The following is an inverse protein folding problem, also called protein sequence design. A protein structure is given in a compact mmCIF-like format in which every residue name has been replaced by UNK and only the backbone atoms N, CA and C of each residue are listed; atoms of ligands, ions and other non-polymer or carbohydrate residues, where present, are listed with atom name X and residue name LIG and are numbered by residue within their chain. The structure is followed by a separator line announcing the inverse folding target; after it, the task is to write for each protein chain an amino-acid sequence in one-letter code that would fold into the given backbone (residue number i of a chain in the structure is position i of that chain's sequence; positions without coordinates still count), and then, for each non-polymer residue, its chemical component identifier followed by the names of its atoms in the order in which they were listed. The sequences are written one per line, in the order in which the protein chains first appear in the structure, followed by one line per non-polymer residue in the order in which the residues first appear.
data_IF_299865449873
#
_entry.id   IF_299865449873
#
_cell.length_a   1.000
_cell.length_b   1.000
_cell.length_c   1.000
_cell.angle_alpha   90.00
_cell.angle_beta   90.00
_cell.angle_gamma   90.00
#
_symmetry.space_group_name_H-M   'P 1'
#
loop_
_entity.id
_entity.type
_entity.pdbx_description
1 polymer ?
#
# COMPACT_ATOMS: atom_id res chain seq x y z
N UNK A 1 154.76 17.86 -109.36
CA UNK A 1 153.50 18.43 -109.92
C UNK A 1 152.93 17.74 -108.41
N UNK A 2 152.08 18.67 -108.02
CA UNK A 2 151.00 20.29 -108.63
C UNK A 2 149.96 20.26 -107.34
N UNK A 3 149.71 20.95 -106.60
CA UNK A 3 148.61 21.80 -106.28
C UNK A 3 147.92 21.53 -104.99
N UNK A 4 147.44 22.63 -104.03
CA UNK A 4 147.02 23.45 -102.98
C UNK A 4 146.49 22.49 -101.86
N UNK A 5 146.61 22.56 -100.80
CA UNK A 5 146.12 22.53 -99.34
C UNK A 5 145.51 23.43 -99.16
N UNK A 6 145.00 24.62 -99.33
CA UNK A 6 143.99 25.69 -98.85
C UNK A 6 142.61 25.81 -99.26
N UNK A 7 142.30 24.81 -100.04
CA UNK A 7 140.98 24.65 -99.77
C UNK A 7 140.04 23.85 -99.15
N UNK A 8 140.41 23.34 -98.24
CA UNK A 8 139.80 22.19 -97.41
C UNK A 8 139.63 22.31 -95.88
N UNK A 9 140.70 23.49 -95.67
CA UNK A 9 140.28 24.38 -94.25
C UNK A 9 139.23 25.39 -94.15
N UNK A 10 139.79 26.22 -95.33
CA UNK A 10 138.22 26.90 -95.65
C UNK A 10 136.71 26.29 -95.44
N UNK A 11 136.53 25.46 -96.32
CA UNK A 11 135.26 24.57 -95.84
C UNK A 11 135.20 24.22 -94.74
N UNK A 12 136.03 23.32 -93.76
CA UNK A 12 135.77 22.90 -92.03
C UNK A 12 135.82 24.19 -91.46
N UNK A 13 136.24 26.05 -91.75
CA UNK A 13 136.03 26.47 -90.93
C UNK A 13 133.97 27.14 -90.92
N UNK A 14 133.88 27.69 -92.28
CA UNK A 14 132.89 27.96 -92.57
C UNK A 14 131.60 26.58 -92.06
N UNK A 15 132.24 25.06 -92.07
CA UNK A 15 131.01 24.44 -91.48
C UNK A 15 131.09 24.41 -90.17
N UNK A 16 131.99 24.71 -89.48
CA UNK A 16 131.93 24.81 -87.63
C UNK A 16 131.14 26.05 -87.88
N UNK A 17 131.23 27.04 -88.22
CA UNK A 17 130.52 28.19 -88.21
C UNK A 17 128.88 28.38 -88.00
N UNK A 18 128.43 27.25 -89.57
CA UNK A 18 127.12 27.09 -89.55
C UNK A 18 126.51 26.38 -88.68
N UNK A 19 127.41 25.07 -88.58
CA UNK A 19 126.87 24.47 -87.06
C UNK A 19 127.05 25.30 -85.38
N UNK A 20 128.22 25.76 -85.44
CA UNK A 20 127.79 26.97 -84.11
C UNK A 20 126.36 27.95 -84.36
N UNK A 21 126.42 28.21 -85.30
CA UNK A 21 125.09 29.08 -85.48
C UNK A 21 123.69 28.28 -85.65
N UNK A 22 123.71 26.91 -85.87
CA UNK A 22 122.63 26.16 -85.72
C UNK A 22 122.22 25.66 -84.19
N UNK A 23 123.63 25.44 -83.98
CA UNK A 23 123.46 25.07 -81.84
C UNK A 23 123.28 26.56 -81.11
N UNK A 24 123.55 27.77 -81.80
CA UNK A 24 122.78 28.74 -81.24
C UNK A 24 121.28 29.01 -81.17
N UNK A 25 120.79 28.86 -82.33
CA UNK A 25 119.64 28.74 -82.97
C UNK A 25 118.88 27.78 -82.28
N UNK A 26 119.36 26.72 -81.89
CA UNK A 26 118.87 25.36 -81.57
C UNK A 26 118.45 25.73 -80.01
N UNK A 27 119.66 26.30 -79.33
CA UNK A 27 119.33 26.91 -77.65
C UNK A 27 118.14 27.78 -77.68
N UNK A 28 118.28 29.25 -78.65
CA UNK A 28 117.36 30.11 -79.18
C UNK A 28 116.27 29.44 -79.08
N UNK A 29 116.05 28.66 -79.70
CA UNK A 29 114.21 27.98 -80.33
C UNK A 29 114.18 27.15 -79.03
N UNK A 30 115.05 26.62 -77.92
CA UNK A 30 114.96 26.18 -77.16
C UNK A 30 114.42 26.77 -75.53
N UNK A 31 115.07 28.07 -75.57
CA UNK A 31 114.63 29.06 -74.48
C UNK A 31 113.46 29.46 -74.58
N UNK A 32 112.73 29.71 -75.80
CA UNK A 32 111.68 30.12 -76.27
C UNK A 32 110.26 29.19 -76.25
N UNK A 33 110.67 28.05 -76.65
CA UNK A 33 109.85 27.03 -76.42
C UNK A 33 109.68 26.72 -74.76
N UNK A 34 111.08 26.91 -74.03
CA UNK A 34 110.29 26.84 -72.57
C UNK A 34 110.14 27.73 -72.05
N UNK A 35 110.52 29.00 -72.34
CA UNK A 35 109.21 30.08 -71.99
C UNK A 35 107.80 30.28 -72.31
N UNK A 36 107.83 29.50 -73.34
CA UNK A 36 106.44 29.84 -73.94
C UNK A 36 105.70 28.23 -72.61
N UNK A 37 106.28 27.38 -72.51
CA UNK A 37 105.87 25.99 -72.10
C UNK A 37 105.67 26.71 -70.55
N UNK A 38 106.17 27.16 -69.68
CA UNK A 38 106.25 28.16 -68.71
C UNK A 38 105.09 29.25 -68.68
N UNK A 39 105.19 30.07 -69.20
CA UNK A 39 103.62 30.98 -69.26
C UNK A 39 102.54 30.17 -69.81
N UNK A 40 102.22 29.13 -70.36
CA UNK A 40 101.45 28.15 -70.66
C UNK A 40 100.69 27.21 -69.23
N UNK A 41 102.08 27.04 -68.58
CA UNK A 41 101.76 26.21 -67.04
C UNK A 41 101.00 27.78 -66.34
N UNK A 42 101.79 28.62 -66.62
CA UNK A 42 101.29 29.99 -65.45
C UNK A 42 100.05 29.91 -65.71
N UNK A 43 99.62 29.87 -67.07
CA UNK A 43 97.96 30.43 -67.31
C UNK A 43 97.57 29.67 -67.04
N UNK A 44 97.88 28.07 -67.19
CA UNK A 44 96.61 27.25 -67.20
C UNK A 44 96.41 26.93 -64.95
N UNK A 45 97.80 27.22 -64.31
CA UNK A 45 97.82 27.25 -63.15
C UNK A 45 96.84 28.07 -62.39
N UNK A 46 97.13 29.61 -62.95
CA UNK A 46 96.12 31.06 -62.62
C UNK A 46 94.51 30.83 -63.07
N UNK A 47 94.41 30.09 -64.34
CA UNK A 47 93.45 29.55 -64.30
C UNK A 47 92.43 28.53 -63.52
N UNK A 48 93.23 27.52 -63.43
CA UNK A 48 92.67 26.14 -62.56
C UNK A 48 92.56 27.12 -61.05
N UNK A 49 93.81 27.59 -60.54
CA UNK A 49 93.32 28.35 -59.19
C UNK A 49 92.39 29.49 -59.04
N UNK A 50 91.88 30.03 -60.34
CA UNK A 50 90.56 30.91 -60.21
C UNK A 50 89.13 29.89 -60.19
N UNK A 51 89.40 29.26 -61.20
CA UNK A 51 88.32 28.15 -61.02
C UNK A 51 88.07 27.76 -59.68
N UNK A 52 89.11 27.06 -58.94
CA UNK A 52 88.98 26.79 -57.52
C UNK A 52 88.31 27.36 -56.53
N UNK A 53 88.81 28.70 -56.62
CA UNK A 53 88.52 29.95 -55.66
C UNK A 53 86.92 30.49 -56.47
N UNK A 54 86.44 29.97 -57.66
CA UNK A 54 84.92 30.07 -57.58
C UNK A 54 84.35 29.32 -56.91
N UNK A 55 84.70 27.87 -57.73
CA UNK A 55 84.03 26.50 -56.61
C UNK A 55 84.32 26.67 -54.87
N UNK A 56 84.57 27.35 -54.80
CA UNK A 56 85.19 27.69 -52.99
C UNK A 56 83.83 28.61 -52.39
N UNK A 57 83.96 29.38 -53.27
CA UNK A 57 82.68 30.85 -53.15
C UNK A 57 81.48 30.25 -53.36
N UNK A 58 81.07 29.67 -54.74
CA UNK A 58 79.93 29.18 -54.88
C UNK A 58 79.36 27.85 -53.89
N UNK A 59 80.80 27.17 -53.05
CA UNK A 59 80.40 25.60 -52.47
C UNK A 59 80.14 26.86 -50.97
N UNK A 60 80.39 27.95 -50.15
CA UNK A 60 80.20 28.74 -49.03
C UNK A 60 78.41 29.07 -49.74
N UNK A 61 78.80 30.02 -50.51
CA UNK A 61 77.34 30.55 -50.41
C UNK A 61 76.11 28.99 -50.68
N UNK A 62 76.09 27.63 -51.23
CA UNK A 62 75.42 27.44 -51.13
C UNK A 62 75.44 26.29 -49.67
N UNK A 63 76.14 26.33 -48.58
CA UNK A 63 76.36 25.55 -47.74
C UNK A 63 75.82 27.07 -46.56
N UNK A 64 75.64 27.82 -46.71
CA UNK A 64 74.91 29.03 -46.53
C UNK A 64 73.34 29.30 -46.76
N UNK A 65 73.09 29.09 -47.51
CA UNK A 65 71.56 28.80 -47.96
C UNK A 65 71.51 27.68 -47.58
N UNK A 66 71.76 26.84 -47.26
CA UNK A 66 71.10 25.29 -46.78
C UNK A 66 71.31 25.50 -45.18
N UNK A 67 72.11 25.52 -44.65
CA UNK A 67 71.92 26.36 -43.32
C UNK A 67 70.93 27.37 -42.94
N UNK A 68 70.73 27.96 -43.66
CA UNK A 68 70.00 28.88 -42.98
C UNK A 68 68.54 28.44 -43.82
N UNK A 69 68.26 27.84 -44.97
CA UNK A 69 67.31 27.11 -45.16
C UNK A 69 66.46 25.82 -44.61
N UNK A 70 67.55 25.32 -43.52
CA UNK A 70 67.27 23.82 -42.87
C UNK A 70 67.14 24.66 -41.42
N UNK A 71 68.31 25.27 -41.23
CA UNK A 71 68.30 25.31 -39.55
C UNK A 71 67.35 26.24 -38.63
N UNK A 72 67.01 27.25 -39.45
CA UNK A 72 65.92 28.29 -38.87
C UNK A 72 64.48 27.71 -38.80
N UNK A 73 63.55 26.53 -39.92
CA UNK A 73 62.58 26.15 -39.40
C UNK A 73 62.79 25.03 -38.88
N UNK A 74 63.91 24.46 -38.18
CA UNK A 74 64.00 22.95 -37.27
C UNK A 74 63.57 23.92 -35.85
N UNK A 75 64.54 25.19 -36.14
CA UNK A 75 64.74 25.52 -34.51
C UNK A 75 63.04 26.11 -34.54
N UNK A 76 62.26 26.72 -35.41
CA UNK A 76 60.92 27.16 -35.14
C UNK A 76 60.01 26.08 -34.44
N UNK A 77 60.72 24.60 -35.39
CA UNK A 77 59.80 23.50 -34.96
C UNK A 77 59.63 23.38 -33.48
N UNK A 78 61.08 23.50 -33.18
CA UNK A 78 61.57 23.37 -31.84
C UNK A 78 60.94 24.26 -30.44
N UNK A 79 60.73 25.41 -31.30
CA UNK A 79 60.40 26.16 -30.36
C UNK A 79 58.96 25.83 -30.11
N UNK A 80 58.27 25.95 -31.18
CA UNK A 80 56.48 25.11 -31.03
C UNK A 80 56.55 23.98 -30.33
N UNK A 81 57.44 23.17 -30.30
CA UNK A 81 57.34 21.90 -29.86
C UNK A 81 57.48 22.33 -27.64
N UNK A 82 58.84 23.06 -27.70
CA UNK A 82 59.06 23.30 -26.16
C UNK A 82 57.54 23.94 -25.55
N UNK A 83 57.16 24.64 -26.10
CA UNK A 83 55.85 25.31 -25.69
C UNK A 83 54.79 24.67 -25.47
N UNK A 84 54.68 23.43 -26.61
CA UNK A 84 53.47 22.52 -26.17
C UNK A 84 54.45 21.37 -25.00
N UNK A 85 55.59 20.99 -25.02
CA UNK A 85 55.74 20.74 -23.78
C UNK A 85 56.11 21.47 -22.49
N UNK A 86 55.86 22.31 -22.63
CA UNK A 86 55.65 23.39 -21.37
C UNK A 86 54.03 23.56 -21.07
N UNK A 87 53.36 23.05 -21.70
CA UNK A 87 51.38 23.04 -21.72
C UNK A 87 51.33 24.61 -21.93
N UNK A 88 51.78 25.02 -22.56
CA UNK A 88 50.89 26.26 -23.51
C UNK A 88 50.82 26.06 -25.44
N UNK A 89 49.40 25.45 -25.25
CA UNK A 89 48.96 25.12 -26.54
C UNK A 89 48.34 26.29 -27.19
N UNK A 90 48.55 27.81 -26.64
CA UNK A 90 47.90 29.08 -27.14
C UNK A 90 48.71 29.53 -28.38
N UNK A 91 49.78 28.42 -28.97
CA UNK A 91 50.42 28.56 -30.32
C UNK A 91 49.57 28.34 -31.69
N UNK A 92 49.95 29.17 -32.42
CA UNK A 92 49.07 29.36 -33.60
C UNK A 92 50.08 28.98 -34.63
N UNK A 93 50.31 27.79 -35.29
CA UNK A 93 51.32 27.34 -35.97
C UNK A 93 50.65 27.47 -37.72
N UNK A 94 51.34 28.72 -38.32
CA UNK A 94 51.03 28.90 -39.74
C UNK A 94 52.07 28.58 -40.31
N UNK A 95 52.11 27.75 -41.55
CA UNK A 95 52.79 28.01 -42.52
C UNK A 95 52.42 28.19 -43.83
N UNK A 96 53.23 28.85 -45.04
CA UNK A 96 53.07 29.72 -46.12
C UNK A 96 53.74 28.44 -47.09
N UNK A 97 55.03 27.60 -46.00
CA UNK A 97 56.14 26.84 -47.28
C UNK A 97 55.26 25.82 -47.86
N UNK A 98 55.71 25.55 -49.21
CA UNK A 98 55.04 24.48 -49.75
C UNK A 98 56.41 23.21 -49.49
N UNK A 99 57.12 22.97 -49.23
CA UNK A 99 58.36 22.04 -48.92
C UNK A 99 58.44 21.28 -47.46
N UNK A 100 59.18 20.21 -47.28
CA UNK A 100 58.39 19.31 -46.13
C UNK A 100 59.00 19.71 -44.53
N UNK A 101 59.06 20.81 -44.57
CA UNK A 101 58.84 21.35 -42.99
C UNK A 101 57.81 22.11 -43.04
N UNK A 102 57.39 22.78 -44.42
CA UNK A 102 55.76 23.35 -44.06
C UNK A 102 55.15 22.01 -43.97
N UNK A 103 54.99 20.99 -44.48
CA UNK A 103 54.17 19.91 -44.46
C UNK A 103 54.63 19.27 -42.90
N UNK A 104 55.55 19.21 -42.42
CA UNK A 104 56.01 19.01 -41.06
C UNK A 104 54.81 20.34 -40.08
N UNK A 105 55.52 21.22 -39.95
CA UNK A 105 54.50 22.37 -39.20
C UNK A 105 53.10 22.38 -39.69
N UNK A 106 52.81 21.94 -40.79
CA UNK A 106 50.76 22.00 -40.70
C UNK A 106 50.15 20.90 -39.72
N UNK A 107 51.18 19.29 -40.03
CA UNK A 107 51.62 18.40 -38.99
C UNK A 107 51.18 18.63 -37.82
N UNK A 108 52.29 19.09 -36.94
CA UNK A 108 51.86 20.03 -35.70
C UNK A 108 51.09 20.45 -35.63
N UNK A 109 50.70 21.96 -36.08
CA UNK A 109 48.95 22.83 -36.15
C UNK A 109 48.28 21.71 -35.90
N UNK A 110 47.91 20.98 -36.62
CA UNK A 110 46.87 20.00 -36.66
C UNK A 110 47.32 19.28 -35.21
N UNK A 111 48.35 18.67 -34.71
CA UNK A 111 48.59 17.96 -33.47
C UNK A 111 48.37 19.34 -32.64
N UNK A 112 48.46 19.99 -32.60
CA UNK A 112 48.28 21.00 -31.37
C UNK A 112 46.34 21.77 -31.18
N UNK A 113 45.78 21.76 -32.30
CA UNK A 113 44.46 22.17 -32.49
C UNK A 113 43.98 20.84 -31.93
N UNK A 114 44.27 19.35 -32.06
CA UNK A 114 43.67 18.18 -31.56
C UNK A 114 43.68 17.85 -30.27
N UNK A 115 44.94 18.30 -29.43
CA UNK A 115 45.66 18.27 -28.10
C UNK A 115 44.23 19.49 -27.39
N UNK A 116 44.53 20.93 -28.03
CA UNK A 116 43.51 21.70 -27.21
C UNK A 116 42.06 21.17 -27.81
N UNK A 117 41.41 20.61 -28.46
CA UNK A 117 40.07 20.22 -28.49
C UNK A 117 40.15 19.28 -27.54
N UNK A 118 40.87 18.08 -27.52
CA UNK A 118 41.03 16.97 -26.27
C UNK A 118 41.05 17.71 -25.33
N UNK A 119 41.96 18.84 -24.50
CA UNK A 119 41.65 19.10 -23.01
C UNK A 119 40.52 20.07 -23.13
N UNK A 120 40.04 20.71 -23.76
CA UNK A 120 38.64 21.49 -24.10
C UNK A 120 37.49 19.92 -23.02
N UNK A 121 37.46 18.89 -24.14
CA UNK A 121 36.60 18.65 -23.94
C UNK A 121 36.99 17.10 -22.58
N UNK A 122 37.89 17.14 -21.79
CA UNK A 122 38.43 16.80 -20.52
C UNK A 122 37.73 17.84 -19.57
N UNK A 123 38.17 19.17 -19.71
CA UNK A 123 37.83 20.14 -18.68
C UNK A 123 36.25 20.22 -18.60
N UNK A 124 35.26 20.10 -19.54
CA UNK A 124 33.81 20.17 -19.57
C UNK A 124 33.08 18.79 -19.04
N UNK A 125 34.32 17.87 -19.52
CA UNK A 125 33.67 16.66 -18.86
C UNK A 125 33.57 16.49 -17.18
N UNK A 126 34.96 17.18 -16.70
CA UNK A 126 35.42 17.35 -15.47
C UNK A 126 34.23 18.02 -14.86
N UNK A 127 34.18 19.25 -15.32
CA UNK A 127 33.20 19.85 -14.46
C UNK A 127 31.63 19.54 -14.62
N UNK A 128 30.74 18.72 -16.02
CA UNK A 128 29.80 18.06 -15.63
C UNK A 128 29.71 16.80 -14.72
N UNK A 129 30.87 16.22 -14.29
CA UNK A 129 31.13 15.12 -13.43
C UNK A 129 31.05 15.61 -12.08
N UNK A 130 31.64 16.79 -11.44
CA UNK A 130 31.40 17.88 -10.48
C UNK A 130 30.22 18.19 -10.22
N UNK A 131 29.35 18.76 -10.93
CA UNK A 131 27.93 19.31 -11.04
C UNK A 131 26.95 17.97 -11.00
N UNK A 132 27.46 16.87 -11.60
CA UNK A 132 26.72 15.79 -11.12
C UNK A 132 25.97 14.82 -9.94
N UNK A 133 28.27 15.45 -9.21
CA UNK A 133 28.07 14.49 -8.25
C UNK A 133 27.35 15.68 -7.04
N UNK A 134 27.57 17.02 -7.17
CA UNK A 134 26.38 17.47 -5.80
C UNK A 134 25.07 17.35 -6.39
N UNK A 135 24.74 17.32 -7.65
CA UNK A 135 23.20 17.11 -7.54
C UNK A 135 23.10 15.91 -7.10
N UNK A 136 23.94 14.38 -7.20
CA UNK A 136 23.41 13.02 -6.29
C UNK A 136 24.03 13.12 -5.14
N UNK A 137 24.78 14.78 -4.28
CA UNK A 137 24.98 14.16 -3.02
C UNK A 137 23.50 15.34 -2.05
N UNK A 138 22.91 16.39 -3.12
CA UNK A 138 21.41 16.37 -2.99
C UNK A 138 20.22 15.52 -2.88
N UNK A 139 20.15 14.48 -4.04
CA UNK A 139 19.41 13.70 -3.99
C UNK A 139 19.71 12.53 -2.91
N UNK A 140 20.53 12.33 -2.67
CA UNK A 140 21.15 11.62 -1.49
C UNK A 140 20.82 11.71 0.02
N UNK A 141 21.07 13.03 0.42
CA UNK A 141 20.59 13.76 1.61
C UNK A 141 19.58 13.70 1.68
N UNK A 142 18.22 14.15 0.55
CA UNK A 142 16.86 14.41 0.28
C UNK A 142 16.71 12.32 0.52
N UNK A 143 16.82 11.58 0.25
CA UNK A 143 17.12 10.12 0.17
C UNK A 143 17.21 9.89 1.75
N UNK A 144 18.44 9.98 1.87
CA UNK A 144 18.76 9.56 3.66
C UNK A 144 17.27 10.60 4.42
N UNK A 145 17.12 11.70 4.43
CA UNK A 145 15.76 12.48 5.23
C UNK A 145 14.28 11.44 4.52
N UNK A 146 14.28 11.01 4.08
CA UNK A 146 13.08 10.10 3.42
C UNK A 146 13.06 8.63 4.07
N UNK A 147 14.63 8.19 3.97
CA UNK A 147 14.62 6.67 4.77
C UNK A 147 13.85 6.95 6.40
N UNK A 148 14.63 7.90 6.33
CA UNK A 148 14.39 8.40 8.58
C UNK A 148 12.77 8.29 8.55
N UNK A 149 12.48 9.07 7.86
CA UNK A 149 10.97 9.21 8.21
C UNK A 149 9.55 7.92 7.84
N UNK A 150 10.22 7.35 6.61
CA UNK A 150 9.73 5.85 6.40
C UNK A 150 10.24 4.90 7.38
N UNK A 151 10.96 5.55 8.44
CA UNK A 151 11.61 3.98 9.43
C UNK A 151 10.73 4.46 10.59
N UNK A 152 10.31 5.85 10.89
CA UNK A 152 9.50 6.21 11.66
C UNK A 152 8.18 6.00 11.20
N UNK A 153 7.44 6.12 10.56
CA UNK A 153 6.16 5.78 10.12
C UNK A 153 5.95 4.09 9.87
N UNK A 154 7.41 3.30 9.83
CA UNK A 154 6.98 1.72 9.83
C UNK A 154 6.74 1.38 11.63
N UNK A 155 7.59 2.21 12.02
CA UNK A 155 7.91 1.99 13.79
C UNK A 155 6.02 2.15 14.22
N UNK A 156 5.65 3.31 14.05
CA UNK A 156 4.20 3.35 14.26
C UNK A 156 3.10 2.52 13.87
N UNK A 157 2.95 2.08 12.62
CA UNK A 157 2.63 1.02 12.00
C UNK A 157 2.56 -0.42 12.55
N UNK A 158 4.05 -0.71 13.03
CA UNK A 158 4.24 -1.66 13.96
C UNK A 158 3.01 -2.00 14.94
N UNK A 159 3.27 -0.63 15.64
CA UNK A 159 3.04 -0.29 17.03
C UNK A 159 1.24 -0.56 17.21
N UNK A 160 0.81 0.31 15.91
CA UNK A 160 -0.99 0.32 15.73
C UNK A 160 -1.16 -1.60 15.22
N UNK A 161 -0.67 -2.11 14.77
CA UNK A 161 -1.01 -3.76 14.15
C UNK A 161 -0.55 -4.67 15.63
N UNK A 162 -0.12 -3.96 16.54
CA UNK A 162 -0.10 -4.69 17.72
C UNK A 162 -0.95 -4.77 18.51
N UNK A 163 -1.56 -3.49 18.39
CA UNK A 163 -2.96 -2.65 18.96
C UNK A 163 -4.38 -3.69 18.22
N UNK A 164 -4.11 -3.37 17.10
CA UNK A 164 -4.87 -4.27 16.23
C UNK A 164 -5.06 -5.70 16.47
N UNK A 165 -3.78 -6.15 16.59
CA UNK A 165 -4.19 -8.12 17.43
C UNK A 165 -4.80 -8.32 18.77
N UNK A 166 -4.28 -6.98 19.71
CA UNK A 166 -4.86 -7.67 20.79
C UNK A 166 -6.50 -7.08 20.83
N UNK A 167 -6.67 -5.87 20.23
CA UNK A 167 -8.27 -5.47 20.03
C UNK A 167 -8.86 -6.27 19.24
N UNK A 168 -8.85 -7.38 18.10
CA UNK A 168 -8.97 -8.24 17.64
C UNK A 168 -9.19 -9.57 18.62
N UNK A 169 -8.67 -10.11 19.23
CA UNK A 169 -8.89 -10.51 20.03
C UNK A 169 -9.53 -10.40 21.42
N UNK A 170 -9.73 -9.17 21.79
CA UNK A 170 -11.03 -8.93 22.86
C UNK A 170 -12.32 -8.57 22.00
N UNK A 171 -12.64 -8.64 20.59
CA UNK A 171 -13.58 -9.03 19.80
C UNK A 171 -14.00 -10.46 19.82
N UNK A 172 -13.06 -11.62 19.72
CA UNK A 172 -13.03 -12.67 19.88
C UNK A 172 -13.91 -12.92 20.86
N UNK A 173 -13.26 -12.71 22.11
CA UNK A 173 -13.65 -13.04 23.42
C UNK A 173 -15.31 -12.47 23.34
N UNK A 174 -15.56 -11.18 23.04
CA UNK A 174 -16.57 -10.79 23.74
C UNK A 174 -18.22 -11.61 22.38
N UNK A 175 -17.24 -11.87 21.44
CA UNK A 175 -18.28 -12.91 20.35
C UNK A 175 -18.64 -14.40 21.43
N UNK A 176 -17.45 -14.54 22.13
CA UNK A 176 -18.07 -16.07 22.94
C UNK A 176 -18.59 -15.24 23.79
N UNK A 177 -18.46 -14.42 24.79
CA UNK A 177 -19.17 -14.22 25.56
C UNK A 177 -20.63 -13.83 25.21
N UNK A 178 -20.63 -13.12 23.89
CA UNK A 178 -22.46 -12.77 23.75
C UNK A 178 -23.41 -14.49 23.11
N UNK A 179 -22.54 -15.37 22.32
CA UNK A 179 -22.89 -16.37 22.12
C UNK A 179 -23.30 -17.39 23.73
N UNK A 180 -22.40 -17.31 24.74
CA UNK A 180 -23.10 -17.94 25.28
C UNK A 180 -24.70 -17.04 26.37
N UNK A 181 -24.28 -16.48 26.42
CA UNK A 181 -25.19 -14.98 26.63
C UNK A 181 -27.06 -15.28 25.68
N UNK A 182 -26.93 -15.66 24.86
CA UNK A 182 -27.77 -16.11 23.64
C UNK A 182 -28.03 -17.17 23.84
N UNK A 183 -27.01 -18.14 23.91
CA UNK A 183 -27.50 -19.72 24.19
C UNK A 183 -28.53 -19.77 25.74
N UNK A 184 -28.07 -18.77 26.90
CA UNK A 184 -28.76 -19.14 27.96
C UNK A 184 -29.89 -18.41 27.80
N UNK A 185 -30.37 -17.61 26.77
CA UNK A 185 -31.64 -16.51 26.62
C UNK A 185 -32.31 -17.70 25.76
N UNK A 186 -31.64 -18.66 24.67
CA UNK A 186 -32.54 -19.35 23.99
C UNK A 186 -33.29 -20.41 25.24
N UNK A 187 -32.54 -20.96 26.08
CA UNK A 187 -33.11 -21.92 26.90
C UNK A 187 -34.40 -21.18 27.91
N UNK A 188 -33.85 -20.19 28.38
CA UNK A 188 -35.01 -19.17 28.60
C UNK A 188 -36.54 -19.10 28.49
N UNK A 189 -36.46 -18.99 27.05
CA UNK A 189 -37.01 -18.76 26.25
C UNK A 189 -37.74 -19.93 25.88
N UNK A 190 -37.19 -21.23 25.85
CA UNK A 190 -37.96 -22.42 25.58
C UNK A 190 -38.42 -22.70 26.95
N UNK A 191 -37.57 -22.58 28.28
CA UNK A 191 -38.71 -22.81 29.42
C UNK A 191 -39.89 -21.64 29.43
N UNK A 192 -39.69 -20.50 29.38
CA UNK A 192 -41.21 -20.17 29.17
C UNK A 192 -42.06 -20.55 28.14
N UNK A 193 -42.06 -20.58 27.39
CA UNK A 193 -42.78 -21.37 26.28
C UNK A 193 -43.41 -22.72 26.80
N UNK A 194 -42.88 -23.73 27.70
CA UNK A 194 -43.47 -24.79 28.31
C UNK A 194 -44.49 -23.98 29.44
N UNK A 195 -44.04 -22.80 30.23
CA UNK A 195 -44.67 -22.40 31.22
C UNK A 195 -46.33 -21.73 30.45
N UNK A 196 -45.97 -21.42 29.03
CA UNK A 196 -47.22 -20.87 28.41
C UNK A 196 -47.73 -21.92 28.12
N UNK A 197 -47.47 -22.72 27.26
CA UNK A 197 -48.23 -24.24 26.76
C UNK A 197 -48.93 -24.53 28.30
N UNK A 198 -48.34 -25.15 29.45
CA UNK A 198 -48.60 -25.79 30.32
C UNK A 198 -49.93 -24.63 31.26
N UNK A 199 -50.18 -23.39 31.24
CA UNK A 199 -50.83 -22.24 31.35
C UNK A 199 -51.99 -22.13 30.27
N UNK A 200 -51.90 -22.39 29.17
CA UNK A 200 -52.91 -23.11 28.30
C UNK A 200 -54.06 -24.10 28.49
N UNK A 201 -53.56 -25.26 28.66
CA UNK A 201 -53.68 -26.25 29.30
C UNK A 201 -54.63 -26.17 30.78
N UNK A 202 -54.04 -25.44 31.89
CA UNK A 202 -54.82 -25.27 32.80
C UNK A 202 -56.01 -24.30 32.50
N UNK A 203 -56.14 -23.10 31.47
CA UNK A 203 -57.27 -21.95 31.37
C UNK A 203 -58.72 -23.05 30.81
N UNK A 204 -57.78 -24.27 29.65
CA UNK A 204 -58.98 -24.81 29.10
C UNK A 204 -59.57 -25.80 29.67
N UNK A 205 -58.82 -26.41 30.73
CA UNK A 205 -59.39 -27.42 31.96
C UNK A 205 -60.52 -26.30 32.84
N UNK A 206 -59.81 -25.45 33.21
CA UNK A 206 -60.76 -24.40 33.85
C UNK A 206 -62.29 -23.86 32.63
N UNK A 207 -61.97 -23.77 31.67
CA UNK A 207 -63.29 -23.43 31.36
C UNK A 207 -64.57 -24.34 31.26
N UNK A 208 -63.48 -25.99 31.32
CA UNK A 208 -64.15 -27.49 31.04
C UNK A 208 -65.23 -27.24 32.70
N UNK A 209 -64.48 -27.33 33.73
CA UNK A 209 -64.99 -27.17 34.97
C UNK A 209 -66.15 -25.99 35.29
N UNK A 210 -65.92 -24.88 34.83
CA UNK A 210 -67.08 -23.70 34.74
C UNK A 210 -68.29 -24.10 33.77
N UNK A 211 -67.69 -25.01 32.88
CA UNK A 211 -69.21 -25.63 32.30
C UNK A 211 -69.61 -26.51 33.06
N UNK A 212 -69.34 -27.31 33.68
CA UNK A 212 -69.84 -28.18 34.62
C UNK A 212 -70.56 -27.85 35.09
N UNK A 213 -70.24 -27.18 36.37
CA UNK A 213 -70.85 -25.91 37.51
C UNK A 213 -72.18 -25.33 36.46
N UNK A 214 -71.80 -24.61 35.76
CA UNK A 214 -73.07 -23.96 35.13
C UNK A 214 -74.04 -24.89 34.75
N UNK A 215 -73.80 -25.95 34.58
CA UNK A 215 -74.88 -26.78 34.15
C UNK A 215 -75.67 -27.44 35.18
N UNK A 216 -74.89 -27.50 36.61
CA UNK A 216 -75.16 -28.18 37.79
C UNK A 216 -76.05 -27.02 38.61
N UNK A 217 -75.83 -25.79 37.99
CA UNK A 217 -76.25 -24.75 38.68
C UNK A 217 -77.96 -24.09 37.87
N UNK A 218 -78.16 -24.34 36.88
CA UNK A 218 -78.98 -24.31 35.91
C UNK A 218 -80.26 -25.78 36.06
N UNK A 219 -79.20 -26.93 36.27
CA UNK A 219 -80.27 -28.30 36.92
C UNK A 219 -80.93 -27.61 38.32
N UNK A 220 -80.11 -26.93 39.16
CA UNK A 220 -80.66 -27.00 40.95
C UNK A 220 -81.67 -25.45 40.38
N UNK A 221 -81.80 -24.83 39.33
CA UNK A 221 -82.19 -23.47 39.48
C UNK A 221 -83.95 -24.25 39.11
N UNK A 222 -83.66 -25.37 37.76
CA UNK A 222 -85.10 -26.26 37.65
C UNK A 222 -85.63 -27.12 38.43
N UNK A 223 -84.91 -27.77 39.28
CA UNK A 223 -84.99 -28.46 40.45
C UNK A 223 -86.14 -27.68 41.62
N UNK A 224 -85.27 -26.48 41.64
CA UNK A 224 -86.41 -25.73 42.45
C UNK A 224 -87.32 -24.59 42.30
N UNK A 225 -88.13 -24.82 40.90
CA UNK A 225 -89.11 -24.25 40.38
C UNK A 225 -89.97 -25.19 40.36
N UNK A 226 -89.14 -26.89 40.26
CA UNK A 226 -90.24 -27.66 40.44
C UNK A 226 -90.80 -27.56 41.97
N UNK A 227 -89.92 -27.66 43.12
CA UNK A 227 -90.53 -26.94 44.39
C UNK A 227 -91.14 -26.01 44.53
N UNK A 228 -90.93 -24.68 44.14
CA UNK A 228 -92.41 -23.72 43.95
C UNK A 228 -93.38 -24.68 43.70
N UNK A 229 -93.65 -25.00 42.76
CA UNK A 229 -94.81 -25.27 42.15
C UNK A 229 -95.69 -26.52 42.99
N UNK A 230 -94.51 -27.31 43.65
CA UNK A 230 -95.08 -28.53 44.76
C UNK A 230 -95.98 -27.28 46.22
N UNK A 231 -94.99 -26.13 46.57
CA UNK A 231 -95.38 -25.81 47.79
C UNK A 231 -96.78 -25.15 47.17
N UNK A 232 -96.65 -24.47 45.91
CA UNK A 232 -98.49 -23.98 45.65
C UNK A 232 -99.47 -24.73 45.91
N UNK A 233 -99.34 -26.09 45.86
CA UNK A 233 -100.35 -27.19 45.91
C UNK A 233 -100.36 -27.32 47.19
N UNK A 234 -99.21 -27.72 48.28
CA UNK A 234 -99.25 -27.54 49.42
C UNK A 234 -100.30 -26.68 50.11
N UNK A 235 -99.80 -25.49 49.31
CA UNK A 235 -101.01 -24.23 50.14
C UNK A 235 -101.70 -23.95 49.66
N UNK A 236 -102.25 -24.18 48.67
CA UNK A 236 -104.07 -24.46 48.25
C UNK A 236 -104.55 -25.61 48.63
N UNK A 237 -103.70 -26.94 49.44
CA UNK A 237 -104.23 -28.13 49.97
C UNK A 237 -104.92 -27.26 51.66
N UNK A 238 -103.90 -26.45 52.14
CA UNK A 238 -103.41 -25.96 53.20
C UNK A 238 -104.94 -25.21 53.61
N UNK A 239 -105.40 -24.38 52.57
CA UNK A 239 -106.30 -23.90 52.73
C UNK A 239 -107.90 -24.05 52.55
N UNK A 240 -107.57 -24.91 51.36
CA UNK A 240 -108.79 -26.29 51.53
C UNK A 240 -108.93 -26.96 52.69
N UNK A 241 -108.24 -27.39 53.39
CA UNK A 241 -108.20 -27.91 54.84
C UNK A 241 -108.95 -26.65 55.73
N UNK A 242 -108.13 -25.76 55.78
CA UNK A 242 -108.58 -24.85 56.69
C UNK A 242 -109.91 -23.92 56.30
N UNK A 243 -110.52 -24.21 55.14
CA UNK A 243 -111.91 -24.36 54.75
C UNK A 243 -112.96 -25.40 55.16
N UNK A 244 -112.55 -26.50 55.07
CA UNK A 244 -112.99 -27.16 55.38
C UNK A 244 -113.31 -27.68 56.94
N UNK A 245 -112.12 -27.30 57.53
CA UNK A 245 -112.04 -27.53 59.15
C UNK A 245 -112.69 -26.31 59.79
N UNK A 246 -113.22 -25.05 59.11
CA UNK A 246 -113.91 -23.72 59.50
C UNK A 246 -115.39 -24.08 59.66
N UNK A 247 -115.71 -24.95 58.30
CA UNK A 247 -117.08 -25.19 58.65
C UNK A 247 -117.46 -26.45 58.58
N UNK A 248 -116.40 -27.48 59.42
CA UNK A 248 -116.77 -28.64 60.48
C UNK A 248 -117.11 -27.76 61.82
N UNK A 249 -115.75 -26.96 62.21
CA UNK A 249 -116.49 -26.09 63.31
C UNK A 249 -117.55 -25.76 63.62
N UNK A 250 -117.96 -24.44 62.55
CA UNK A 250 -119.41 -24.11 62.56
C UNK A 250 -120.60 -25.15 62.45
N UNK A 251 -120.56 -26.24 61.90
CA UNK A 251 -121.29 -27.13 62.09
C UNK A 251 -121.82 -27.79 63.26
N UNK A 252 -120.66 -28.22 63.65
CA UNK A 252 -119.99 -28.98 64.93
C UNK A 252 -120.93 -27.82 66.50
N UNK A 253 -120.94 -26.43 66.22
CA UNK A 253 -121.32 -25.61 67.05
C UNK A 253 -122.77 -25.21 66.60
N UNK A 254 -123.59 -25.92 65.52
CA UNK A 254 -124.69 -25.86 65.14
C UNK A 254 -125.37 -27.11 65.88
N UNK A 255 -124.61 -27.71 66.05
CA UNK A 255 -125.56 -29.11 66.97
C UNK A 255 -125.33 -29.27 68.45
N UNK A 256 -124.67 -28.08 69.07
CA UNK A 256 -125.09 -27.92 70.50
C UNK A 256 -124.03 -28.92 71.17
N UNK A 257 -124.54 -29.29 72.34
CA UNK A 257 -123.59 -30.34 73.21
C UNK A 257 -123.53 -31.52 72.81
N UNK A 258 -123.83 -32.02 71.95
CA UNK A 258 -123.28 -33.20 71.10
C UNK A 258 -122.21 -33.02 70.06
N UNK A 259 -122.20 -31.71 69.50
CA UNK A 259 -121.25 -31.30 68.59
C UNK A 259 -120.16 -31.11 69.17
N UNK A 260 -119.47 -30.79 70.70
CA UNK A 260 -118.10 -30.23 71.43
C UNK A 260 -117.04 -31.12 71.16
N UNK A 261 -117.62 -32.74 71.16
CA UNK A 261 -115.91 -33.11 70.16
C UNK A 261 -115.69 -33.10 69.29
N UNK A 262 -116.51 -33.09 67.95
CA UNK A 262 -116.28 -32.30 66.65
C UNK A 262 -116.06 -31.23 66.80
N UNK A 263 -116.32 -30.39 67.35
CA UNK A 263 -116.06 -28.91 67.41
C UNK A 263 -114.08 -28.65 67.93
N UNK A 264 -113.18 -29.77 68.84
CA UNK A 264 -112.26 -29.74 69.13
C UNK A 264 -111.44 -30.27 68.48
N UNK A 265 -111.68 -31.21 67.36
CA UNK A 265 -110.99 -31.62 66.30
C UNK A 265 -110.88 -30.48 65.09
N UNK A 266 -112.38 -30.27 64.96
CA UNK A 266 -112.53 -28.83 63.94
C UNK A 266 -111.02 -27.71 63.79
N UNK A 267 -111.30 -27.58 65.59
CA UNK A 267 -109.95 -26.28 65.57
C UNK A 267 -109.16 -26.98 65.39
N UNK A 268 -108.72 -28.37 66.04
CA UNK A 268 -106.72 -28.98 65.88
C UNK A 268 -106.82 -29.18 64.59
N UNK A 269 -107.60 -29.78 63.75
CA UNK A 269 -107.26 -29.45 62.01
C UNK A 269 -107.26 -28.02 61.46
N UNK A 270 -107.95 -26.96 62.08
CA UNK A 270 -108.03 -25.58 61.66
C UNK A 270 -106.32 -25.09 61.83
N UNK A 271 -106.21 -25.41 62.90
CA UNK A 271 -105.07 -24.78 63.70
C UNK A 271 -103.59 -25.65 62.60
N UNK A 272 -103.39 -26.68 62.49
CA UNK A 272 -102.72 -27.65 61.68
C UNK A 272 -102.47 -26.75 60.16
N UNK A 273 -103.82 -27.06 59.49
CA UNK A 273 -103.94 -26.22 58.67
C UNK A 273 -103.55 -25.04 58.52
N UNK A 274 -103.29 -23.74 59.19
CA UNK A 274 -102.91 -22.63 59.21
C UNK A 274 -101.43 -22.57 59.87
N UNK A 275 -100.72 -23.49 60.39
CA UNK A 275 -99.30 -24.22 60.78
C UNK A 275 -98.63 -24.52 58.99
N UNK A 276 -99.18 -25.61 58.75
CA UNK A 276 -99.18 -26.06 57.21
C UNK A 276 -98.70 -24.98 56.01
N UNK A 277 -99.93 -23.87 56.26
CA UNK A 277 -99.61 -22.34 55.06
C UNK A 277 -98.41 -21.94 55.61
N UNK A 278 -98.11 -21.34 56.80
CA UNK A 278 -96.91 -20.64 57.60
C UNK A 278 -96.00 -21.42 57.25
N UNK A 279 -96.06 -22.67 57.41
CA UNK A 279 -94.70 -23.27 57.01
C UNK A 279 -94.13 -23.56 55.70
N UNK A 280 -95.23 -23.50 54.81
CA UNK A 280 -94.79 -23.81 52.90
C UNK A 280 -94.66 -21.96 52.66
N UNK A 281 -95.20 -21.02 53.09
CA UNK A 281 -94.59 -19.63 53.07
C UNK A 281 -92.77 -19.43 53.64
N UNK A 282 -92.65 -20.38 55.04
CA UNK A 282 -91.08 -20.13 55.02
C UNK A 282 -90.31 -20.96 54.04
N UNK A 283 -90.89 -22.33 53.69
CA UNK A 283 -90.37 -22.79 52.94
C UNK A 283 -89.92 -21.98 51.54
N UNK A 284 -91.19 -21.83 50.82
CA UNK A 284 -91.44 -20.73 49.58
C UNK A 284 -90.19 -19.38 50.02
N UNK A 285 -89.82 -18.95 50.87
CA UNK A 285 -89.29 -17.68 50.94
C UNK A 285 -87.90 -18.29 51.03
N UNK A 286 -87.27 -19.42 51.62
CA UNK A 286 -86.00 -20.31 51.60
C UNK A 286 -85.61 -20.74 49.97
N UNK A 287 -86.85 -20.95 49.23
CA UNK A 287 -86.35 -21.28 47.86
C UNK A 287 -86.14 -20.30 47.00
N UNK A 288 -87.30 -19.05 47.26
CA UNK A 288 -86.77 -17.85 46.27
C UNK A 288 -85.06 -17.59 46.54
N UNK A 289 -84.90 -17.51 47.93
CA UNK A 289 -83.22 -16.88 48.46
C UNK A 289 -82.24 -18.18 47.78
N UNK A 290 -82.87 -19.21 47.75
CA UNK A 290 -81.75 -20.59 46.64
C UNK A 290 -81.81 -20.14 45.16
N UNK A 291 -83.14 -20.07 44.53
CA UNK A 291 -82.64 -19.48 43.18
C UNK A 291 -82.26 -18.14 42.92
N UNK A 292 -82.44 -17.15 43.90
CA UNK A 292 -81.32 -16.01 43.40
C UNK A 292 -79.87 -15.94 43.91
N UNK A 293 -79.52 -16.74 44.72
CA UNK A 293 -78.52 -17.31 44.83
C UNK A 293 -77.88 -18.17 43.91
N UNK A 294 -78.30 -19.09 43.32
CA UNK A 294 -78.20 -19.94 41.96
C UNK A 294 -78.17 -18.93 41.01
N UNK A 295 -79.07 -17.65 40.84
CA UNK A 295 -78.49 -16.97 39.42
C UNK A 295 -78.00 -15.97 39.57
N UNK A 296 -77.18 -15.92 40.93
CA UNK A 296 -75.49 -14.91 40.71
C UNK A 296 -74.55 -15.81 41.09
N UNK A 297 -74.58 -16.63 41.42
CA UNK A 297 -73.78 -18.04 40.73
C UNK A 297 -73.17 -18.22 39.76
N UNK A 298 -74.76 -18.42 38.52
CA UNK A 298 -74.90 -18.48 37.08
C UNK A 298 -73.74 -17.18 36.52
N UNK A 299 -74.19 -15.98 36.98
CA UNK A 299 -73.65 -15.06 36.56
C UNK A 299 -72.16 -14.41 36.81
N UNK A 300 -71.88 -15.24 38.22
CA UNK A 300 -70.12 -14.57 38.31
C UNK A 300 -69.49 -15.95 37.51
N UNK A 301 -70.36 -17.22 37.30
CA UNK A 301 -69.84 -18.39 36.11
C UNK A 301 -69.34 -17.82 35.09
N UNK A 302 -70.32 -16.83 34.07
CA UNK A 302 -70.23 -16.46 33.10
C UNK A 302 -69.63 -15.74 32.97
N UNK A 303 -69.02 -14.82 33.80
CA UNK A 303 -68.16 -13.52 34.37
C UNK A 303 -66.72 -14.51 34.31
N UNK A 304 -66.36 -15.13 34.79
CA UNK A 304 -65.54 -16.09 34.88
C UNK A 304 -65.06 -16.90 33.61
N UNK A 305 -65.74 -17.10 33.09
CA UNK A 305 -65.98 -18.05 31.46
C UNK A 305 -65.17 -16.96 30.73
N UNK A 306 -65.23 -15.25 30.40
CA UNK A 306 -65.20 -14.35 29.95
C UNK A 306 -63.59 -14.23 30.45
N UNK A 307 -63.15 -13.95 31.22
CA UNK A 307 -61.53 -13.48 32.05
C UNK A 307 -61.05 -14.86 31.59
N UNK A 308 -61.61 -16.35 32.03
CA UNK A 308 -60.83 -17.51 31.06
C UNK A 308 -60.65 -17.80 29.76
N UNK A 309 -61.42 -16.99 28.65
CA UNK A 309 -61.10 -16.24 27.43
C UNK A 309 -60.44 -15.39 27.09
N UNK A 310 -60.17 -14.72 27.89
CA UNK A 310 -59.31 -13.11 27.61
C UNK A 310 -57.94 -13.73 28.31
N UNK A 311 -57.95 -14.75 29.15
CA UNK A 311 -56.18 -15.26 29.91
C UNK A 311 -55.86 -16.36 28.58
N UNK A 312 -56.74 -17.15 27.87
CA UNK A 312 -56.43 -17.78 26.61
C UNK A 312 -55.77 -17.03 26.09
N UNK A 313 -56.49 -16.03 25.60
CA UNK A 313 -56.04 -14.99 24.19
C UNK A 313 -54.54 -14.19 24.63
N UNK A 314 -54.42 -14.04 26.00
CA UNK A 314 -53.26 -13.44 26.40
C UNK A 314 -51.89 -14.10 26.36
N UNK A 315 -52.43 -15.57 26.93
CA UNK A 315 -50.99 -16.77 26.60
C UNK A 315 -50.56 -16.75 25.43
N UNK A 316 -51.50 -17.05 24.47
CA UNK A 316 -51.60 -17.22 23.11
C UNK A 316 -50.58 -16.40 22.91
N UNK A 317 -50.83 -15.21 22.91
CA UNK A 317 -50.31 -13.95 22.14
C UNK A 317 -48.68 -14.00 22.87
N UNK A 318 -48.62 -14.20 24.32
CA UNK A 318 -47.33 -14.27 24.79
C UNK A 318 -46.50 -15.38 24.09
N UNK A 319 -47.16 -16.54 23.85
CA UNK A 319 -46.33 -17.67 23.43
C UNK A 319 -45.75 -17.37 22.00
N UNK A 320 -46.54 -16.90 21.47
CA UNK A 320 -45.86 -16.13 19.77
C UNK A 320 -44.86 -15.21 20.36
N UNK A 321 -44.63 -14.20 20.80
CA UNK A 321 -43.94 -13.71 21.34
C UNK A 321 -42.72 -13.87 21.83
N UNK A 322 -42.86 -15.13 22.51
CA UNK A 322 -41.43 -15.98 23.60
C UNK A 322 -40.99 -16.61 22.10
N UNK A 323 -41.57 -17.44 21.38
CA UNK A 323 -41.31 -17.79 19.93
C UNK A 323 -40.36 -16.89 18.80
N UNK A 324 -41.09 -15.33 18.87
CA UNK A 324 -40.01 -14.64 18.14
C UNK A 324 -39.29 -14.48 18.18
N UNK A 325 -38.94 -14.19 20.14
CA UNK A 325 -37.58 -14.04 20.51
C UNK A 325 -36.32 -14.57 20.68
N UNK A 326 -37.39 -16.19 20.67
CA UNK A 326 -36.11 -17.41 20.71
C UNK A 326 -35.77 -17.62 19.04
N UNK A 327 -36.36 -16.91 18.26
CA UNK A 327 -36.03 -16.93 16.62
C UNK A 327 -34.20 -16.10 16.69
N UNK A 328 -34.91 -14.76 17.21
CA UNK A 328 -34.26 -13.45 17.21
C UNK A 328 -32.88 -13.61 17.75
N UNK A 329 -33.11 -14.83 18.71
CA UNK A 329 -31.93 -15.36 19.96
C UNK A 329 -30.58 -16.11 18.94
N UNK A 330 -31.72 -16.79 18.15
CA UNK A 330 -30.79 -17.98 17.26
C UNK A 330 -30.23 -17.19 16.32
N UNK A 331 -30.59 -15.85 15.80
CA UNK A 331 -29.90 -15.47 14.98
C UNK A 331 -28.73 -14.59 15.21
N UNK A 332 -28.52 -13.78 16.65
CA UNK A 332 -27.59 -13.69 17.45
C UNK A 332 -26.67 -14.55 17.76
N UNK A 333 -27.06 -15.74 18.01
CA UNK A 333 -25.97 -16.71 17.84
C UNK A 333 -25.09 -16.82 16.76
N UNK A 334 -25.92 -17.07 15.32
CA UNK A 334 -25.27 -17.33 14.37
C UNK A 334 -24.32 -15.68 14.10
N UNK A 335 -24.81 -14.79 14.14
CA UNK A 335 -24.26 -13.09 14.10
C UNK A 335 -22.51 -13.61 14.76
N UNK A 336 -22.69 -14.25 16.49
CA UNK A 336 -21.69 -14.39 16.62
C UNK A 336 -20.59 -15.40 16.85
N UNK A 337 -21.37 -16.44 16.39
CA UNK A 337 -20.02 -17.34 15.52
C UNK A 337 -19.13 -16.68 14.44
N UNK A 338 -20.04 -15.71 13.18
CA UNK A 338 -20.00 -15.21 11.87
C UNK A 338 -18.54 -14.32 12.72
N UNK A 339 -19.01 -13.37 13.88
CA UNK A 339 -17.99 -12.15 14.29
C UNK A 339 -16.72 -13.72 14.54
N UNK A 340 -16.99 -14.28 15.80
CA UNK A 340 -15.55 -14.49 15.81
C UNK A 340 -14.76 -15.66 14.87
N UNK A 341 -15.57 -15.86 14.10
CA UNK A 341 -14.22 -16.64 12.54
C UNK A 341 -14.02 -15.76 11.84
N UNK A 342 -14.35 -14.21 11.89
CA UNK A 342 -14.14 -12.83 11.26
C UNK A 342 -12.90 -12.19 11.88
N UNK A 343 -12.81 -12.75 13.26
CA UNK A 343 -11.86 -12.14 14.11
C UNK A 343 -10.65 -13.29 14.03
N UNK A 344 -10.81 -14.04 14.08
CA UNK A 344 -9.92 -14.76 13.83
C UNK A 344 -8.57 -14.92 12.05
N UNK A 345 -10.12 -14.52 11.47
CA UNK A 345 -9.44 -14.57 10.05
C UNK A 345 -8.48 -12.94 9.85
N UNK A 346 -9.30 -12.06 11.05
CA UNK A 346 -8.48 -10.82 11.04
C UNK A 346 -7.05 -10.94 11.84
N UNK A 347 -6.95 -11.69 12.79
CA UNK A 347 -5.67 -12.09 13.40
C UNK A 347 -4.63 -12.76 12.78
N UNK A 348 -4.90 -13.14 11.48
CA UNK A 348 -4.15 -13.96 10.82
C UNK A 348 -3.65 -13.27 9.40
N UNK A 349 -4.13 -11.72 9.49
CA UNK A 349 -4.14 -10.48 8.63
C UNK A 349 -3.40 -10.20 9.13
N UNK A 350 -3.54 -9.70 10.42
CA UNK A 350 -2.61 -8.54 10.97
C UNK A 350 -1.03 -9.04 11.49
N UNK A 351 -0.86 -10.82 11.40
CA UNK A 351 0.17 -11.30 11.62
C UNK A 351 0.71 -10.97 10.37
N UNK A 352 0.41 -11.11 9.24
CA UNK A 352 0.60 -11.02 7.81
C UNK A 352 1.74 -9.63 7.47
N UNK A 353 0.58 -8.47 8.02
CA UNK A 353 0.89 -7.01 7.84
C UNK A 353 2.20 -6.70 9.05
N UNK A 354 2.48 -7.70 9.73
CA UNK A 354 3.55 -7.40 11.37
C UNK A 354 4.71 -7.84 10.07
N UNK A 355 4.50 -8.87 9.35
CA UNK A 355 5.67 -9.41 8.99
C UNK A 355 6.01 -8.43 7.48
N UNK A 356 4.93 -8.03 7.25
CA UNK A 356 5.17 -7.14 5.24
C UNK A 356 6.20 -6.03 6.35
N UNK A 357 5.73 -5.24 7.59
CA UNK A 357 6.37 -4.32 8.68
C UNK A 357 8.14 -4.23 8.70
N UNK A 358 8.23 -5.66 9.48
CA UNK A 358 8.61 -6.11 9.28
C UNK A 358 10.52 -6.05 8.09
N UNK A 359 9.72 -6.64 6.68
CA UNK A 359 10.55 -6.78 5.73
C UNK A 359 10.49 -5.21 5.08
N UNK A 360 9.69 -4.20 5.45
CA UNK A 360 9.86 -2.52 4.99
C UNK A 360 11.02 -2.13 5.64
N UNK A 361 11.02 -2.52 6.91
CA UNK A 361 12.11 -1.98 8.11
C UNK A 361 13.25 -2.29 7.29
N UNK A 362 13.46 -3.79 7.27
CA UNK A 362 14.85 -4.43 6.49
C UNK A 362 15.35 -3.99 4.90
N UNK A 363 13.98 -3.10 4.45
CA UNK A 363 14.26 -2.79 3.20
C UNK A 363 14.81 -1.17 3.19
N UNK A 364 13.93 -0.48 4.77
CA UNK A 364 14.70 0.59 5.08
C UNK A 364 16.16 0.52 5.51
N UNK A 365 16.48 0.12 5.72
CA UNK A 365 17.93 -0.04 6.64
C UNK A 365 18.57 -0.49 5.21
N UNK A 366 18.79 -1.53 4.35
CA UNK A 366 19.67 -1.41 3.32
C UNK A 366 19.05 -0.26 2.19
N UNK A 367 18.44 0.46 2.29
CA UNK A 367 18.30 1.96 1.60
C UNK A 367 19.15 2.57 2.36
N UNK A 368 19.14 2.71 3.91
CA UNK A 368 19.95 3.95 4.23
C UNK A 368 21.82 3.32 4.23
N UNK A 369 21.71 2.45 4.31
CA UNK A 369 23.03 1.83 3.74
C UNK A 369 23.61 2.02 2.08
N UNK A 370 22.73 1.68 1.35
CA UNK A 370 23.03 2.17 -0.41
C UNK A 370 23.09 3.49 -0.59
N UNK A 371 22.53 4.18 0.55
CA UNK A 371 22.57 5.57 0.41
C UNK A 371 23.69 6.26 0.82
N UNK A 372 24.70 5.90 1.88
CA UNK A 372 25.69 5.95 2.57
C UNK A 372 26.91 5.81 1.71
N UNK A 373 26.71 4.75 0.85
CA UNK A 373 27.67 4.22 -0.26
C UNK A 373 28.09 5.12 -1.42
N UNK A 374 26.58 5.65 -1.74
CA UNK A 374 25.90 6.68 -2.89
C UNK A 374 26.59 8.02 -2.45
N UNK A 375 26.67 8.40 -0.91
CA UNK A 375 27.19 9.63 -0.49
C UNK A 375 28.99 9.52 -0.69
N UNK A 376 29.28 8.69 -0.49
CA UNK A 376 30.87 8.20 -0.68
C UNK A 376 31.25 8.61 -2.20
N UNK A 377 30.90 7.38 -2.74
CA UNK A 377 30.79 7.63 -4.24
C UNK A 377 30.79 8.79 -4.68
N UNK A 378 29.82 9.63 -4.72
CA UNK A 378 29.61 11.11 -5.30
C UNK A 378 30.57 12.08 -4.68
N UNK A 379 31.21 12.03 -3.73
CA UNK A 379 32.54 12.76 -2.88
C UNK A 379 34.05 12.50 -3.67
N UNK A 380 33.85 10.94 -3.64
CA UNK A 380 35.18 10.46 -4.48
C UNK A 380 34.92 11.04 -6.17
N UNK A 381 33.52 11.20 -6.68
CA UNK A 381 33.53 11.59 -8.07
C UNK A 381 34.20 12.73 -8.49
N UNK A 382 33.63 13.55 -7.15
CA UNK A 382 33.84 15.25 -6.90
C UNK A 382 35.21 15.61 -7.01
N UNK A 383 35.90 14.78 -6.10
CA UNK A 383 37.33 15.19 -6.09
C UNK A 383 38.33 14.58 -6.81
N UNK A 384 37.70 13.31 -7.72
CA UNK A 384 38.62 12.89 -8.84
C UNK A 384 38.27 13.56 -10.42
N UNK A 385 36.74 14.82 -10.32
CA UNK A 385 36.46 15.87 -11.51
C UNK A 385 37.63 17.07 -11.07
N UNK A 386 37.54 17.12 -9.69
CA UNK A 386 38.51 18.64 -9.30
C UNK A 386 40.15 18.35 -9.56
N UNK A 387 40.61 17.06 -9.66
CA UNK A 387 42.11 16.75 -9.85
C UNK A 387 41.78 16.50 -11.45
N UNK A 388 41.02 16.07 -11.95
CA UNK A 388 41.23 16.16 -13.38
C UNK A 388 41.02 17.64 -13.80
N UNK A 389 40.39 18.80 -13.37
CA UNK A 389 40.14 19.95 -14.30
C UNK A 389 41.62 20.67 -13.37
N UNK A 390 42.04 20.18 -12.56
CA UNK A 390 42.95 20.72 -12.56
C UNK A 390 44.73 20.40 -12.71
N UNK A 391 44.09 19.06 -12.96
CA UNK A 391 45.75 18.54 -14.24
C UNK A 391 45.35 19.17 -15.50
N UNK A 392 44.33 19.48 -16.31
CA UNK A 392 43.98 20.02 -17.27
C UNK A 392 44.24 21.72 -17.04
N UNK A 393 44.07 22.54 -16.04
CA UNK A 393 44.28 23.99 -15.96
C UNK A 393 45.86 24.19 -15.75
N UNK A 394 46.70 22.97 -15.98
CA UNK A 394 48.08 23.31 -16.09
C UNK A 394 48.44 23.72 -17.72
N UNK A 395 47.49 22.85 -18.47
CA UNK A 395 47.51 23.38 -20.08
C UNK A 395 46.81 24.79 -20.29
N UNK A 396 47.63 25.62 -20.89
CA UNK A 396 47.35 26.98 -21.51
C UNK A 396 46.58 26.90 -22.89
N UNK A 397 45.46 26.91 -22.41
CA UNK A 397 44.52 26.79 -24.19
C UNK A 397 44.38 28.28 -24.70
#
# INVERSE_FOLDING_TARGET
MSGRPDAILATKEKLREIAQAMVAKAVELQEVQVNRMAEQFNQAVTFLAGLTVIALLVAIVIAWSMIRAITRPINETVEVANKVASGDLTVNIKSERGDEFGTLLAAFGTMVTNLRELIQQIDTGASNIASSSEELSTVTDQTRQGVADQRDQTDQVATAMNEMVATVADVAKSAESAFAAAQTASQKSGEGEKAVNETLRFVTDLNSKIGDVMTKLRGLQSDTQNIVTVLDVIKSVAEQTNLLALNAAIEAARAGEQGRGFAVVADEVRSLAKRTQTSAEEIETLISNLVSSAESSVSTMESGTKLAEQTLERAETAGSTIREMASAVEEIRQYNSQIATAAEQQTSVAEDINQNVTLIRDVGDQSATSTEQVAAASDELARLAEGLSTQVGRFRI
#
